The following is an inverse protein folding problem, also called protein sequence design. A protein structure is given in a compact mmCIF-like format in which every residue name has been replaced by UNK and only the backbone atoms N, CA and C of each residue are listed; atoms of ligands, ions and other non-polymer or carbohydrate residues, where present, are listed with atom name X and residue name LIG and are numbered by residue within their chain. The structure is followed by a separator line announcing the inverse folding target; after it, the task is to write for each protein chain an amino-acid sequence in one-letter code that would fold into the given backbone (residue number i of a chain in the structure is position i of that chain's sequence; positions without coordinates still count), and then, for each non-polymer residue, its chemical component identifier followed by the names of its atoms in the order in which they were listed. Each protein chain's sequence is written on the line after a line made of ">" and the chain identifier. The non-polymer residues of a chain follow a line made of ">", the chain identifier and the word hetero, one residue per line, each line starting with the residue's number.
data_IF_962725411866
#
_entry.id   IF_962725411866
#
_cell.length_a   1.000
_cell.length_b   1.000
_cell.length_c   1.000
_cell.angle_alpha   90.00
_cell.angle_beta   90.00
_cell.angle_gamma   90.00
#
_symmetry.space_group_name_H-M   'P 1'
#
loop_
_entity.id
_entity.type
_entity.pdbx_description
1 polymer ?
#
# COMPACT_ATOMS: atom_id res chain seq x y z
N UNK A 1 -19.78 13.26 -17.83
CA UNK A 1 -19.31 12.28 -16.72
C UNK A 1 -20.50 11.20 -16.56
N UNK A 2 -20.28 10.01 -16.02
CA UNK A 2 -21.30 9.42 -15.98
C UNK A 2 -21.97 9.50 -14.81
N UNK A 3 -23.42 9.27 -14.89
CA UNK A 3 -23.90 9.00 -13.59
C UNK A 3 -23.78 8.17 -13.05
N UNK A 4 -23.62 7.61 -11.37
CA UNK A 4 -23.70 6.52 -11.08
C UNK A 4 -24.97 5.83 -10.73
N UNK A 5 -24.94 4.75 -11.79
CA UNK A 5 -26.16 3.87 -11.66
C UNK A 5 -26.51 2.20 -10.75
N UNK A 6 -27.27 2.48 -9.96
CA UNK A 6 -27.36 1.40 -9.04
C UNK A 6 -27.17 -0.49 -9.74
N UNK A 7 -28.38 -0.04 -10.32
CA UNK A 7 -28.30 -1.44 -11.02
C UNK A 7 -26.62 -1.81 -11.98
N UNK A 8 -26.56 -1.11 -12.63
CA UNK A 8 -25.36 -1.45 -13.21
C UNK A 8 -24.17 -1.42 -12.49
N UNK A 9 -23.89 -0.75 -11.38
CA UNK A 9 -23.03 -1.10 -10.24
C UNK A 9 -22.72 -2.22 -9.61
N UNK A 10 -24.10 -2.34 -8.98
CA UNK A 10 -24.41 -4.08 -8.72
C UNK A 10 -23.76 -4.89 -8.93
N UNK A 11 -24.17 -4.95 -10.42
CA UNK A 11 -23.61 -5.92 -11.52
C UNK A 11 -22.29 -5.98 -12.12
N UNK A 12 -21.70 -4.79 -11.91
CA UNK A 12 -20.26 -4.51 -11.90
C UNK A 12 -19.55 -5.42 -10.90
N UNK A 13 -19.74 -4.82 -9.85
CA UNK A 13 -19.03 -5.23 -8.53
C UNK A 13 -19.78 -6.52 -7.84
N UNK A 14 -20.77 -7.46 -8.51
CA UNK A 14 -21.24 -8.39 -7.76
C UNK A 14 -21.88 -8.37 -6.11
N UNK A 15 -22.41 -7.28 -6.44
CA UNK A 15 -22.98 -6.53 -4.71
C UNK A 15 -24.47 -7.35 -4.81
N UNK A 16 -24.55 -8.32 -3.71
CA UNK A 16 -25.71 -8.62 -3.18
C UNK A 16 -26.52 -7.49 -3.23
N UNK A 17 -27.88 -7.45 -3.51
CA UNK A 17 -28.91 -6.26 -2.82
C UNK A 17 -29.52 -6.55 -1.20
N UNK A 18 -29.55 -7.84 -0.85
CA UNK A 18 -29.79 -8.07 0.59
C UNK A 18 -28.74 -7.92 1.24
N UNK A 19 -27.71 -7.96 1.04
CA UNK A 19 -25.95 -7.54 1.62
C UNK A 19 -26.21 -5.83 1.47
N UNK A 20 -26.23 -4.93 0.55
CA UNK A 20 -26.51 -3.55 0.45
C UNK A 20 -27.51 -2.95 1.72
N UNK A 21 -28.79 -4.06 1.41
CA UNK A 21 -29.51 -3.11 2.60
C UNK A 21 -29.49 -3.22 4.23
N UNK A 22 -28.53 -4.72 4.54
CA UNK A 22 -28.25 -4.82 5.57
C UNK A 22 -27.00 -4.20 6.48
N UNK A 23 -26.72 -3.30 5.09
CA UNK A 23 -25.41 -2.20 5.59
C UNK A 23 -25.64 -0.68 5.79
N UNK A 24 -26.78 -0.44 5.96
CA UNK A 24 -28.19 0.41 6.42
C UNK A 24 -27.13 1.84 5.67
N UNK A 25 -26.48 1.94 4.49
CA UNK A 25 -26.11 2.67 3.52
C UNK A 25 -27.18 3.20 2.52
N UNK A 26 -27.56 4.59 2.60
CA UNK A 26 -27.92 5.37 1.61
C UNK A 26 -27.15 5.82 0.13
N UNK A 27 -27.87 4.79 -0.70
CA UNK A 27 -28.08 4.90 -1.97
C UNK A 27 -27.66 6.70 -2.48
N UNK A 28 -28.70 7.20 -2.30
CA UNK A 28 -28.22 8.75 -2.56
C UNK A 28 -27.22 9.32 -2.10
N UNK A 29 -26.34 8.63 -0.70
CA UNK A 29 -25.41 9.42 -0.38
C UNK A 29 -24.36 9.40 -0.45
N UNK A 30 -24.15 7.74 -1.54
CA UNK A 30 -23.04 6.92 -2.19
C UNK A 30 -22.81 7.82 -3.64
N UNK A 31 -24.22 8.00 -4.23
CA UNK A 31 -24.21 9.25 -5.17
C UNK A 31 -23.38 10.73 -4.95
N UNK A 32 -23.94 11.25 -3.97
CA UNK A 32 -23.04 12.84 -3.83
C UNK A 32 -21.26 12.33 -3.43
N UNK A 33 -21.27 11.22 -2.91
CA UNK A 33 -19.68 10.83 -2.27
C UNK A 33 -19.15 10.75 -3.94
N UNK A 34 -19.84 9.73 -4.83
CA UNK A 34 -19.22 9.57 -6.14
C UNK A 34 -18.64 11.01 -6.64
N UNK A 35 -20.26 11.75 -6.82
CA UNK A 35 -19.82 13.28 -7.80
C UNK A 35 -18.39 14.11 -7.00
N UNK A 36 -18.85 14.50 -5.50
CA UNK A 36 -17.96 15.42 -5.07
C UNK A 36 -16.43 14.69 -5.41
N UNK A 37 -16.10 13.40 -5.50
CA UNK A 37 -15.12 12.66 -5.54
C UNK A 37 -14.44 12.78 -6.62
N UNK A 38 -15.55 12.73 -7.75
CA UNK A 38 -15.05 12.87 -8.91
C UNK A 38 -14.31 14.21 -9.16
N UNK A 39 -14.86 15.43 -8.97
CA UNK A 39 -14.31 16.65 -8.84
C UNK A 39 -12.71 17.33 -7.76
N UNK A 40 -13.06 15.58 -7.27
CA UNK A 40 -11.03 15.99 -6.19
C UNK A 40 -9.87 15.30 -7.25
N UNK A 41 -10.25 14.38 -7.69
CA UNK A 41 -9.44 13.45 -8.31
C UNK A 41 -8.61 14.34 -9.32
N UNK A 42 -8.59 15.07 -10.08
CA UNK A 42 -7.36 16.15 -10.63
C UNK A 42 -6.19 16.59 -9.64
N UNK A 43 -7.17 17.16 -8.04
CA UNK A 43 -6.20 17.88 -7.13
C UNK A 43 -5.35 16.38 -6.33
N UNK A 44 -6.12 15.55 -6.20
CA UNK A 44 -4.98 14.37 -5.33
C UNK A 44 -4.55 13.51 -6.80
N UNK A 45 -4.50 13.38 -8.04
CA UNK A 45 -3.30 13.28 -8.52
C UNK A 45 -2.11 13.81 -8.72
N UNK A 46 -2.61 15.36 -8.72
CA UNK A 46 -1.21 16.58 -8.48
C UNK A 46 -0.58 16.07 -7.04
N UNK A 47 -1.27 16.52 -6.19
CA UNK A 47 -0.79 15.88 -4.65
C UNK A 47 -0.48 14.63 -4.19
N UNK A 48 -0.67 13.21 -5.37
CA UNK A 48 0.40 12.34 -5.47
C UNK A 48 1.69 12.02 -6.19
N UNK A 49 1.20 12.75 -6.69
CA UNK A 49 2.98 13.00 -7.82
C UNK A 49 4.01 14.14 -6.97
N UNK A 50 2.97 15.16 -6.41
CA UNK A 50 4.34 16.14 -5.37
C UNK A 50 5.37 14.94 -4.13
N UNK A 51 4.29 13.80 -3.83
CA UNK A 51 4.59 12.97 -2.84
C UNK A 51 5.75 11.76 -3.49
N UNK A 52 4.97 11.75 -4.58
CA UNK A 52 6.01 10.69 -5.21
C UNK A 52 7.65 11.52 -5.36
N UNK A 53 7.39 12.84 -5.75
CA UNK A 53 8.84 13.67 -6.13
C UNK A 53 9.31 13.39 -5.00
N UNK A 54 8.90 13.53 -3.56
CA UNK A 54 9.99 13.60 -1.93
C UNK A 54 10.59 12.39 -2.21
N UNK A 55 10.08 11.16 -2.66
CA UNK A 55 10.07 9.47 -1.90
C UNK A 55 11.78 9.19 -3.50
N UNK A 56 11.65 10.07 -4.54
CA UNK A 56 11.92 9.01 -5.30
C UNK A 56 13.54 9.14 -5.24
N UNK A 57 13.87 10.27 -4.84
CA UNK A 57 15.48 10.53 -4.88
C UNK A 57 15.90 10.32 -3.42
N UNK A 58 15.11 9.23 -2.49
CA UNK A 58 15.65 8.32 -1.35
C UNK A 58 16.51 7.59 -1.98
N UNK A 59 17.92 7.54 -1.28
CA UNK A 59 18.85 6.51 -2.32
C UNK A 59 18.59 4.86 -1.82
N UNK A 60 17.55 4.68 -1.07
CA UNK A 60 17.17 2.79 -0.76
C UNK A 60 15.96 2.73 -1.73
N UNK A 61 15.48 3.58 -2.48
CA UNK A 61 14.36 3.67 -3.35
C UNK A 61 14.64 3.33 -4.63
N UNK A 62 14.54 2.03 -5.32
CA UNK A 62 14.25 1.53 -6.70
C UNK A 62 13.33 2.51 -7.47
N UNK A 63 11.99 2.39 -6.99
CA UNK A 63 11.09 3.35 -8.08
C UNK A 63 9.91 4.07 -6.96
N UNK A 64 9.13 4.45 -7.21
CA UNK A 64 7.46 4.58 -6.51
C UNK A 64 7.10 4.98 -7.17
N UNK A 65 5.56 4.05 -7.29
CA UNK A 65 4.19 4.23 -7.86
C UNK A 65 2.77 5.41 -7.32
N UNK A 66 2.24 5.38 -7.92
CA UNK A 66 1.26 6.24 -7.06
C UNK A 66 0.14 5.41 -7.74
N UNK A 67 -1.48 5.76 -6.44
CA UNK A 67 -2.79 5.25 -7.62
C UNK A 67 -3.48 6.17 -6.40
N UNK A 68 -4.11 6.86 -7.47
CA UNK A 68 -5.57 7.66 -6.90
C UNK A 68 -6.82 6.43 -6.87
N UNK A 69 -7.49 6.53 -6.11
CA UNK A 69 -8.90 5.56 -6.08
C UNK A 69 -9.57 5.92 -7.21
N UNK A 70 -10.11 5.16 -8.04
CA UNK A 70 -11.17 5.20 -9.13
C UNK A 70 -12.40 5.31 -8.36
N UNK A 71 -12.90 6.80 -8.67
CA UNK A 71 -14.61 7.02 -8.07
C UNK A 71 -15.15 5.34 -7.99
N UNK A 72 -15.55 4.40 -8.78
CA UNK A 72 -16.20 3.44 -8.61
C UNK A 72 -15.62 2.30 -7.70
N UNK A 73 -14.79 2.52 -7.86
CA UNK A 73 -13.74 1.50 -6.62
C UNK A 73 -14.07 2.54 -5.00
N UNK A 74 -13.92 3.66 -4.87
CA UNK A 74 -14.39 4.00 -3.78
C UNK A 74 -15.63 3.69 -2.94
N UNK A 75 -17.05 4.22 -3.70
CA UNK A 75 -17.90 3.52 -3.29
C UNK A 75 -18.14 1.77 -3.36
N UNK A 76 -17.62 1.06 -3.96
CA UNK A 76 -17.30 -0.01 -3.54
C UNK A 76 -16.57 -0.98 -2.21
N UNK A 77 -15.73 0.06 -2.36
CA UNK A 77 -14.92 -0.25 -0.71
C UNK A 77 -15.81 0.41 0.39
N UNK A 78 -16.85 1.30 0.40
CA UNK A 78 -17.22 2.10 1.36
C UNK A 78 -18.78 0.80 1.42
N UNK A 79 -19.73 0.26 0.21
CA UNK A 79 -20.34 -0.87 0.52
C UNK A 79 -19.90 -1.88 1.14
N UNK A 80 -18.70 -2.78 0.80
CA UNK A 80 -17.82 -3.83 1.61
C UNK A 80 -17.61 -3.33 2.84
N UNK A 81 -17.06 -2.22 3.31
CA UNK A 81 -17.06 -1.86 4.58
C UNK A 81 -18.09 -1.74 5.67
N UNK A 82 -19.74 -1.58 4.76
CA UNK A 82 -20.95 -1.33 5.14
C UNK A 82 -20.95 -1.13 6.36
N UNK A 83 -21.65 -1.65 7.46
CA UNK A 83 -21.87 -0.97 8.94
C UNK A 83 -20.72 -0.25 9.50
N UNK A 84 -19.54 -0.83 8.96
CA UNK A 84 -18.08 -0.11 10.00
C UNK A 84 -18.18 1.22 9.41
N UNK A 85 -18.80 1.36 8.18
CA UNK A 85 -18.43 3.15 8.09
C UNK A 85 -19.56 3.66 8.37
N UNK A 86 -21.10 2.75 7.91
CA UNK A 86 -22.21 3.66 8.49
C UNK A 86 -22.14 3.83 9.93
N UNK A 87 -21.64 3.24 10.88
CA UNK A 87 -21.76 3.96 12.53
C UNK A 87 -20.47 5.19 12.60
N UNK A 88 -19.69 5.35 11.30
CA UNK A 88 -19.19 6.37 11.29
C UNK A 88 -19.95 7.63 10.48
N UNK A 89 -20.93 7.25 10.41
CA UNK A 89 -22.15 8.23 9.59
C UNK A 89 -21.61 8.68 8.58
N UNK A 90 -20.85 8.02 7.96
CA UNK A 90 -20.42 8.25 6.08
C UNK A 90 -21.11 9.06 5.09
N UNK A 91 -20.65 10.25 5.06
CA UNK A 91 -21.13 11.30 4.25
C UNK A 91 -20.02 11.96 3.17
N UNK A 92 -20.77 12.41 2.28
CA UNK A 92 -19.97 13.69 1.48
C UNK A 92 -19.40 14.46 2.26
N UNK A 93 -19.80 14.96 3.34
CA UNK A 93 -19.17 15.81 4.60
C UNK A 93 -17.65 15.24 5.26
N UNK A 94 -17.62 13.79 5.39
CA UNK A 94 -16.78 13.34 5.77
C UNK A 94 -15.84 12.20 5.35
N UNK A 95 -16.48 11.35 3.98
CA UNK A 95 -15.49 10.56 3.43
C UNK A 95 -14.30 10.72 3.41
N UNK A 96 -13.30 11.92 3.12
CA UNK A 96 -12.30 12.10 2.63
C UNK A 96 -11.29 11.91 4.41
N UNK A 97 -12.05 11.87 5.39
CA UNK A 97 -11.43 11.58 6.80
C UNK A 97 -11.82 9.99 7.11
N UNK A 98 -12.89 9.53 6.85
CA UNK A 98 -13.25 7.72 7.08
C UNK A 98 -12.17 7.22 6.25
N UNK A 99 -12.04 7.45 4.85
CA UNK A 99 -11.46 6.81 3.53
C UNK A 99 -9.86 7.11 3.68
N UNK A 100 -8.97 6.07 4.13
CA UNK A 100 -7.41 6.15 4.67
C UNK A 100 -6.74 6.49 3.41
N UNK A 101 -7.41 5.61 2.35
CA UNK A 101 -6.18 5.42 0.89
C UNK A 101 -6.65 5.64 -0.23
N UNK A 102 -7.61 7.12 -0.15
CA UNK A 102 -8.16 7.66 -1.56
C UNK A 102 -6.20 8.25 -2.48
N UNK A 103 -5.84 8.70 -2.13
CA UNK A 103 -4.26 8.16 -2.38
C UNK A 103 -3.20 6.89 -1.83
N UNK A 104 -3.03 6.18 -2.58
CA UNK A 104 -1.84 4.98 -2.38
C UNK A 104 -0.80 5.20 -2.99
N UNK A 105 0.67 5.00 -2.21
CA UNK A 105 1.70 5.51 -2.73
C UNK A 105 2.38 4.06 -2.48
N UNK A 106 3.50 3.55 -3.03
CA UNK A 106 4.13 2.25 -3.24
C UNK A 106 5.61 2.43 -3.58
N UNK A 107 6.54 2.46 -3.13
CA UNK A 107 8.12 2.79 -2.83
C UNK A 107 8.81 1.48 -2.76
N UNK A 108 8.69 1.22 -3.93
CA UNK A 108 9.92 -0.11 -4.45
C UNK A 108 11.52 0.31 -3.36
N UNK A 109 11.45 -0.86 -2.86
CA UNK A 109 13.16 -0.97 -2.94
C UNK A 109 13.57 -2.81 -3.39
N UNK A 110 15.14 -2.71 -3.32
CA UNK A 110 15.63 -3.74 -3.90
C UNK A 110 16.08 -4.73 -2.53
N UNK A 111 16.36 -4.12 -1.80
CA UNK A 111 16.86 -5.29 -0.64
C UNK A 111 16.10 -4.94 0.92
N UNK A 112 15.65 -6.56 1.25
CA UNK A 112 15.09 -6.15 2.41
C UNK A 112 15.08 -5.43 3.64
N UNK A 113 16.91 -4.75 4.13
CA UNK A 113 17.15 -3.73 5.13
C UNK A 113 16.61 -2.53 4.61
N UNK A 114 16.29 -1.81 3.59
CA UNK A 114 17.05 -0.95 3.22
C UNK A 114 15.26 -0.12 3.52
N UNK A 115 14.50 -0.90 3.90
CA UNK A 115 12.60 0.31 4.35
C UNK A 115 13.14 0.88 5.72
N UNK A 116 14.70 0.45 6.00
CA UNK A 116 14.60 0.93 7.39
C UNK A 116 14.66 2.42 7.21
N UNK A 117 15.60 2.79 5.69
CA UNK A 117 16.44 4.29 5.53
C UNK A 117 14.93 4.98 4.98
N UNK A 118 13.92 3.79 4.16
CA UNK A 118 12.82 5.11 4.04
C UNK A 118 12.22 5.18 5.31
N UNK A 119 11.96 4.71 6.14
CA UNK A 119 10.63 4.60 6.92
C UNK A 119 11.04 6.13 8.13
N UNK A 120 12.62 6.12 8.14
CA UNK A 120 13.34 7.26 8.51
C UNK A 120 12.95 9.07 7.75
N UNK A 121 13.20 8.78 6.31
CA UNK A 121 12.73 9.74 5.55
C UNK A 121 11.18 10.03 5.60
N UNK A 122 10.47 9.17 5.55
CA UNK A 122 8.89 9.05 5.87
C UNK A 122 8.01 10.18 7.17
N UNK A 123 9.06 9.51 8.23
CA UNK A 123 9.12 9.99 9.55
C UNK A 123 9.53 11.52 9.64
N UNK A 124 10.71 12.15 8.96
CA UNK A 124 11.15 13.39 8.78
C UNK A 124 10.15 14.11 7.67
N UNK A 125 9.35 13.56 6.88
CA UNK A 125 9.12 14.20 5.60
C UNK A 125 6.98 14.54 6.02
N UNK A 126 6.32 13.37 7.05
CA UNK A 126 5.45 13.91 7.55
C UNK A 126 4.54 13.15 9.25
N UNK A 127 3.41 13.78 9.25
CA UNK A 127 3.26 13.17 10.29
C UNK A 127 2.12 11.68 10.28
N UNK A 128 3.03 10.47 10.66
CA UNK A 128 2.15 9.68 11.26
C UNK A 128 0.81 9.56 12.36
N UNK A 129 -0.87 8.90 11.25
CA UNK A 129 -2.02 9.09 11.42
C UNK A 129 -2.03 8.17 12.84
N UNK A 130 -1.63 6.72 12.18
CA UNK A 130 -1.10 5.52 13.00
C UNK A 130 0.28 4.69 12.99
N UNK A 131 0.16 4.43 13.83
CA UNK A 131 1.96 3.44 14.07
C UNK A 131 1.64 2.52 12.79
N UNK A 132 2.85 3.16 12.21
CA UNK A 132 3.50 2.05 10.93
C UNK A 132 3.15 0.39 11.61
N UNK A 133 2.80 -0.06 10.48
CA UNK A 133 3.12 -1.51 10.41
C UNK A 133 3.81 -2.06 9.52
N UNK A 134 4.74 -3.43 10.30
CA UNK A 134 5.43 -4.12 9.63
C UNK A 134 5.03 -4.88 9.28
N UNK A 135 3.96 -5.51 8.32
CA UNK A 135 3.59 -6.69 7.63
C UNK A 135 4.58 -8.36 7.50
N UNK A 136 4.61 -8.91 8.28
CA UNK A 136 5.69 -10.23 7.91
C UNK A 136 4.87 -11.47 7.52
N UNK A 137 5.26 -12.51 7.26
CA UNK A 137 5.24 -13.83 6.96
C UNK A 137 5.56 -15.00 8.03
N UNK A 138 4.56 -15.76 8.46
CA UNK A 138 5.21 -16.88 9.48
C UNK A 138 6.42 -17.64 8.82
N UNK A 139 7.16 -17.27 9.70
CA UNK A 139 9.06 -18.14 9.44
C UNK A 139 9.89 -17.13 9.12
N UNK A 140 9.40 -15.91 8.28
CA UNK A 140 10.41 -15.15 7.69
C UNK A 140 11.63 -14.66 8.93
N UNK A 141 11.33 -14.27 10.13
CA UNK A 141 11.94 -13.92 10.95
C UNK A 141 12.22 -14.87 12.59
N UNK A 142 12.80 -15.07 13.42
CA UNK A 142 12.81 -14.89 14.63
C UNK A 142 12.03 -13.58 15.05
N UNK A 143 10.67 -13.97 15.56
CA UNK A 143 9.63 -13.28 16.07
C UNK A 143 10.80 -11.80 17.20
N UNK A 144 11.06 -12.70 18.35
CA UNK A 144 11.71 -12.07 19.61
C UNK A 144 12.27 -11.30 19.10
N UNK A 145 13.84 -11.68 18.21
CA UNK A 145 14.97 -11.42 17.90
C UNK A 145 14.54 -9.76 16.64
N UNK A 146 13.83 -9.85 15.63
CA UNK A 146 13.64 -9.30 15.07
C UNK A 146 12.88 -7.83 15.84
N UNK A 147 11.94 -8.10 16.93
CA UNK A 147 11.37 -7.34 17.73
C UNK A 147 12.19 -6.17 18.16
N UNK A 148 13.42 -7.35 18.93
CA UNK A 148 14.74 -6.12 19.59
C UNK A 148 15.26 -5.57 18.59
N UNK A 149 15.66 -5.48 17.22
CA UNK A 149 15.99 -5.43 16.19
C UNK A 149 15.50 -3.84 15.98
N UNK A 150 13.92 -4.05 16.19
CA UNK A 150 13.47 -2.60 15.70
C UNK A 150 12.62 -1.68 17.16
N UNK A 151 13.07 -2.39 17.85
CA UNK A 151 12.68 -2.11 19.04
C UNK A 151 12.16 -0.29 19.43
N UNK A 152 13.41 0.37 18.91
CA UNK A 152 13.85 2.03 18.70
C UNK A 152 13.21 2.62 17.28
N UNK A 153 12.29 1.31 16.44
CA UNK A 153 11.91 1.91 15.57
C UNK A 153 10.31 1.93 15.66
N UNK A 154 9.72 3.14 15.75
CA UNK A 154 8.30 3.16 16.05
C UNK A 154 7.63 2.39 15.15
N UNK A 155 7.38 0.87 15.30
CA UNK A 155 6.79 0.39 14.48
C UNK A 155 5.93 -1.25 15.30
N UNK A 156 4.64 -1.11 14.70
CA UNK A 156 4.08 -2.67 14.89
C UNK A 156 4.40 -3.69 14.22
N UNK A 157 4.43 -4.92 14.65
CA UNK A 157 4.91 -6.12 13.65
C UNK A 157 3.66 -6.84 13.65
N UNK A 158 3.44 -7.02 12.77
CA UNK A 158 1.60 -7.94 11.90
C UNK A 158 2.36 -9.17 11.30
N UNK A 159 1.62 -10.04 12.12
CA UNK A 159 2.04 -11.44 11.35
C UNK A 159 1.20 -12.13 10.21
N UNK A 160 1.04 -12.09 9.11
CA UNK A 160 -0.09 -12.29 8.16
C UNK A 160 0.35 -14.29 7.49
N UNK A 161 -0.99 -14.73 7.48
CA UNK A 161 -1.05 -16.18 7.21
C UNK A 161 -0.73 -16.07 5.98
N UNK A 162 -1.36 -15.52 4.56
CA UNK A 162 -1.10 -15.59 3.42
C UNK A 162 0.16 -15.20 2.90
N UNK A 163 1.06 -14.96 3.58
CA UNK A 163 2.44 -14.40 3.07
C UNK A 163 2.60 -12.97 2.76
N UNK A 164 1.82 -11.99 2.80
CA UNK A 164 1.75 -10.86 2.52
C UNK A 164 2.91 -10.19 3.53
N UNK A 165 4.02 -9.62 2.85
CA UNK A 165 4.64 -8.93 3.12
C UNK A 165 4.80 -7.14 2.80
N UNK A 166 4.89 -6.16 3.36
CA UNK A 166 5.03 -4.84 3.26
C UNK A 166 4.98 -3.69 4.67
N UNK A 167 6.26 -2.85 4.73
CA UNK A 167 5.88 -1.74 5.60
C UNK A 167 4.37 -0.79 5.31
N UNK A 168 3.85 -0.46 5.96
CA UNK A 168 2.72 0.15 5.97
C UNK A 168 2.44 1.32 7.09
N UNK A 169 2.54 2.59 5.95
CA UNK A 169 2.62 3.99 6.96
C UNK A 169 1.10 4.76 6.52
N UNK A 170 0.60 5.23 7.26
CA UNK A 170 -0.44 6.15 7.21
C UNK A 170 -0.37 7.48 7.93
N UNK A 171 0.02 8.68 6.36
CA UNK A 171 0.62 10.31 6.72
C UNK A 171 -0.66 10.86 6.73
N UNK A 172 -1.00 12.21 7.33
CA UNK A 172 -1.37 13.17 6.89
C UNK A 172 -1.08 13.76 5.78
N UNK A 173 -1.41 14.75 4.77
CA UNK A 173 -1.19 15.38 3.87
C UNK A 173 -2.22 17.06 3.97
N UNK A 174 -1.83 17.73 4.11
CA UNK A 174 -2.51 19.04 4.04
C UNK A 174 -2.49 19.50 2.33
N UNK A 175 -3.88 19.08 2.05
CA UNK A 175 -3.52 19.61 0.16
C UNK A 175 -3.83 21.15 0.43
N UNK A 176 -5.31 21.29 1.71
CA UNK A 176 -5.33 23.00 1.33
C UNK A 176 -5.37 23.29 3.15
N UNK A 177 -5.19 24.58 3.18
CA UNK A 177 -5.77 24.65 4.66
C UNK A 177 -7.05 24.52 5.37
N UNK A 178 -7.76 23.67 4.93
CA UNK A 178 -9.12 23.18 4.98
C UNK A 178 -8.99 22.08 5.05
N UNK A 179 -8.36 21.24 3.96
CA UNK A 179 -8.45 19.81 3.65
C UNK A 179 -6.79 19.21 3.92
N UNK A 180 -7.24 18.47 5.25
CA UNK A 180 -6.38 17.26 5.59
C UNK A 180 -6.66 15.72 4.78
N UNK A 181 -6.19 15.12 4.44
CA UNK A 181 -6.53 13.66 4.19
C UNK A 181 -5.15 13.02 4.56
N UNK A 182 -5.48 11.55 4.50
CA UNK A 182 -4.60 10.68 4.68
C UNK A 182 -4.18 10.28 3.82
N UNK A 183 -2.67 9.67 3.56
CA UNK A 183 -2.45 8.65 2.48
C UNK A 183 -2.11 7.57 3.20
N UNK A 184 -1.88 6.85 2.32
CA UNK A 184 -1.58 5.25 2.49
C UNK A 184 0.04 4.88 1.88
N UNK A 185 0.98 4.56 2.98
CA UNK A 185 2.41 4.50 1.90
C UNK A 185 2.97 3.26 2.50
N UNK A 186 2.89 2.44 1.37
CA UNK A 186 3.19 0.76 1.04
C UNK A 186 5.15 0.58 0.93
N UNK A 187 5.85 0.28 1.61
CA UNK A 187 7.24 0.21 1.35
C UNK A 187 7.16 -1.43 1.29
N UNK A 188 7.64 -1.77 -0.01
CA UNK A 188 8.15 -3.32 -0.71
C UNK A 188 9.22 -3.42 -1.24
N UNK A 189 9.48 -4.65 -1.33
CA UNK A 189 10.37 -5.24 -2.14
C UNK A 189 9.82 -5.55 -3.48
N UNK A 190 11.24 -5.31 -4.73
CA UNK A 190 10.22 -5.88 -5.57
C UNK A 190 9.84 -6.78 -5.96
N UNK A 191 10.39 -7.99 -5.22
CA UNK A 191 9.68 -9.37 -5.09
C UNK A 191 8.24 -9.30 -4.65
N UNK A 192 8.31 -8.41 -3.07
CA UNK A 192 7.22 -8.96 -2.34
C UNK A 192 5.99 -7.96 -3.33
N UNK A 193 6.48 -6.72 -4.15
CA UNK A 193 5.60 -5.89 -5.22
C UNK A 193 4.86 -7.13 -5.93
N UNK A 194 5.96 -7.83 -6.60
CA UNK A 194 5.67 -8.37 -7.89
C UNK A 194 4.26 -9.83 -7.37
N UNK A 195 4.72 -10.30 -6.14
CA UNK A 195 4.07 -11.54 -5.36
C UNK A 195 2.54 -11.03 -5.07
N UNK A 196 2.53 -9.71 -4.63
CA UNK A 196 1.11 -8.76 -4.44
C UNK A 196 -0.04 -8.55 -5.24
N UNK A 197 0.94 -8.21 -6.29
CA UNK A 197 0.09 -7.62 -7.85
C UNK A 197 -0.61 -9.31 -8.09
N UNK A 198 0.34 -10.18 -8.02
CA UNK A 198 -0.56 -11.24 -8.75
C UNK A 198 -1.39 -12.35 -8.02
N UNK A 199 -1.42 -12.21 -6.77
CA UNK A 199 -1.63 -12.17 -5.60
C UNK A 199 -3.28 -11.71 -5.73
N UNK A 200 -2.97 -10.10 -5.99
CA UNK A 200 -4.05 -9.67 -5.89
C UNK A 200 -5.17 -9.66 -7.55
N UNK A 201 -4.93 -9.76 -8.33
CA UNK A 201 -5.05 -10.62 -9.71
C UNK A 201 -5.91 -11.58 -9.97
N UNK A 202 -4.95 -12.30 -9.05
CA UNK A 202 -5.36 -14.25 -8.98
C UNK A 202 -6.53 -13.89 -7.94
N UNK A 203 -6.96 -13.35 -6.90
CA UNK A 203 -7.89 -13.51 -6.18
C UNK A 203 -9.01 -12.48 -6.74
N UNK A 204 -8.70 -11.19 -6.95
CA UNK A 204 -9.85 -10.10 -7.00
C UNK A 204 -10.50 -10.42 -8.69
N UNK A 205 -11.98 -10.10 -8.10
CA UNK A 205 -12.45 -9.90 -7.51
C UNK A 205 -13.09 -11.08 -6.61
N UNK A 206 -13.09 -12.35 -6.91
CA UNK A 206 -13.92 -13.47 -6.52
C UNK A 206 -13.51 -14.83 -6.45
N UNK A 207 -12.29 -14.86 -6.32
CA UNK A 207 -11.53 -16.44 -6.15
C UNK A 207 -10.50 -16.09 -5.17
N UNK A 208 -11.52 -15.68 -3.56
CA UNK A 208 -10.49 -15.71 -2.41
C UNK A 208 -10.43 -17.05 -1.60
N UNK A 209 -11.72 -17.73 -2.17
CA UNK A 209 -11.33 -19.09 -1.60
C UNK A 209 -11.22 -20.14 -2.53
N UNK A 210 -10.50 -20.12 -3.50
CA UNK A 210 -10.13 -21.29 -4.30
C UNK A 210 -8.80 -21.58 -3.76
N UNK A 211 -9.03 -23.48 -3.59
CA UNK A 211 -8.02 -23.80 -2.88
C UNK A 211 -6.60 -23.97 -3.52
N UNK A 212 -6.67 -24.35 -4.80
CA UNK A 212 -5.78 -24.17 -5.77
C UNK A 212 -4.78 -23.33 -5.78
N UNK A 213 -5.92 -22.10 -6.26
CA UNK A 213 -4.80 -20.79 -6.40
C UNK A 213 -4.06 -20.50 -5.46
N UNK A 214 -4.78 -21.04 -3.83
CA UNK A 214 -4.16 -20.45 -2.73
C UNK A 214 -2.70 -20.98 -2.00
N UNK A 215 -3.08 -22.42 -3.00
CA UNK A 215 -1.94 -23.14 -2.50
C UNK A 215 -0.80 -23.09 -3.58
N UNK A 216 -0.91 -22.89 -4.55
CA UNK A 216 -0.37 -21.88 -5.61
C UNK A 216 0.57 -20.69 -5.11
N UNK A 217 -0.03 -19.42 -5.10
CA UNK A 217 0.40 -18.54 -4.80
C UNK A 217 0.96 -18.91 -3.45
N UNK A 218 0.72 -19.66 -2.35
CA UNK A 218 1.38 -19.87 -1.31
C UNK A 218 3.01 -20.46 -1.46
N UNK A 219 3.03 -21.14 -2.35
CA UNK A 219 4.04 -21.74 -2.90
C UNK A 219 5.27 -20.68 -3.66
N UNK A 220 4.94 -19.75 -4.39
CA UNK A 220 5.27 -18.83 -4.95
C UNK A 220 5.51 -17.71 -4.17
N UNK A 221 4.90 -17.46 -3.44
CA UNK A 221 5.37 -16.78 -1.96
C UNK A 221 6.74 -16.79 -1.63
N UNK A 222 6.73 -18.44 -1.19
CA UNK A 222 7.96 -18.72 -0.68
C UNK A 222 9.39 -18.64 -1.22
N UNK A 223 8.96 -18.83 -2.74
CA UNK A 223 10.30 -18.43 -3.80
C UNK A 223 10.11 -16.88 -4.22
N UNK A 224 9.13 -15.90 -3.89
CA UNK A 224 9.53 -14.65 -4.02
C UNK A 224 10.55 -14.62 -2.77
N UNK A 225 10.00 -14.72 -1.38
CA UNK A 225 10.62 -14.24 -0.19
C UNK A 225 11.95 -14.93 -0.04
N UNK A 226 12.28 -16.17 -0.49
CA UNK A 226 14.00 -16.71 -0.84
C UNK A 226 14.83 -15.68 -2.05
N UNK A 227 14.17 -15.29 -2.89
CA UNK A 227 14.47 -14.62 -3.87
C UNK A 227 15.27 -13.14 -3.30
N UNK A 228 14.47 -12.52 -2.63
CA UNK A 228 14.70 -11.81 -1.94
C UNK A 228 15.89 -11.50 -0.87
N UNK A 229 15.91 -12.84 -0.01
CA UNK A 229 16.78 -12.92 0.79
C UNK A 229 17.91 -13.10 0.02
N UNK A 230 17.70 -14.14 -0.77
CA UNK A 230 19.37 -14.57 -1.64
C UNK A 230 19.91 -12.73 -2.02
N UNK A 231 18.88 -12.06 -2.60
CA UNK A 231 19.47 -10.79 -3.23
C UNK A 231 20.42 -9.76 -1.61
N UNK A 232 19.35 -9.96 -0.70
CA UNK A 232 19.82 -9.19 0.85
C UNK A 232 20.97 -9.67 1.34
N UNK A 233 21.15 -10.68 1.21
CA UNK A 233 22.41 -11.80 1.25
C UNK A 233 23.62 -11.29 1.02
N UNK A 234 23.47 -11.56 -0.93
CA UNK A 234 24.42 -11.17 -1.81
C UNK A 234 25.25 -9.40 -1.46
N UNK A 235 24.37 -8.83 -1.25
CA UNK A 235 24.66 -7.19 -0.66
C UNK A 235 25.32 -7.41 0.61
N UNK A 236 25.18 -7.89 1.64
CA UNK A 236 26.07 -8.01 2.88
C UNK A 236 26.85 -8.79 2.31
N UNK A 237 27.55 -9.70 1.97
CA UNK A 237 28.63 -10.77 1.55
C UNK A 237 29.45 -9.01 0.46
N UNK A 238 28.96 -8.86 -0.27
CA UNK A 238 29.73 -7.84 -1.32
C UNK A 238 30.39 -6.76 -0.38
N UNK A 239 29.47 -5.98 0.69
CA UNK A 239 29.98 -5.40 1.85
C UNK A 239 31.01 -5.37 2.34
N UNK A 240 30.57 -6.98 2.61
CA UNK A 240 31.86 -7.52 4.20
C UNK A 240 32.87 -8.06 3.24
N UNK A 241 33.40 -8.50 1.92
CA UNK A 241 34.44 -8.68 1.15
C UNK A 241 34.75 -7.40 0.22
N UNK A 242 34.27 -6.31 0.50
CA UNK A 242 34.46 -5.39 -0.27
C UNK A 242 35.41 -4.36 0.20
N UNK A 243 36.68 -4.89 0.38
CA UNK A 243 38.04 -4.06 0.58
C UNK A 243 38.74 -4.39 -0.28
N UNK A 244 39.16 -3.48 -1.45
CA UNK A 244 39.36 -3.83 -2.56
C UNK A 244 38.51 -3.67 -3.98
N UNK A 245 38.38 -2.37 -3.95
CA UNK A 245 38.30 -2.36 -6.04
C UNK A 245 37.55 -1.04 -5.65
N UNK A 246 37.65 0.29 -6.24
CA UNK A 246 37.21 1.55 -6.35
C UNK A 246 35.59 1.47 -6.50
N UNK A 247 34.92 1.94 -4.98
CA UNK A 247 33.52 1.77 -5.40
C UNK A 247 33.00 2.84 -5.90
N UNK A 248 33.23 4.24 -6.30
CA UNK A 248 32.82 5.42 -6.77
C UNK A 248 32.41 4.74 -8.64
N UNK A 249 32.59 4.02 -9.23
CA UNK A 249 32.25 3.05 -10.41
C UNK A 249 30.71 2.66 -10.40
N UNK A 250 30.26 1.74 -9.06
CA UNK A 250 29.78 0.59 -9.84
C UNK A 250 28.58 1.78 -9.37
N UNK A 251 28.51 2.36 -8.15
CA UNK A 251 27.11 3.13 -7.69
C UNK A 251 26.81 3.86 -8.75
N UNK A 252 27.60 4.83 -9.47
CA UNK A 252 26.99 5.74 -10.87
C UNK A 252 26.25 5.41 -11.70
N UNK A 253 26.57 3.36 -11.97
CA UNK A 253 26.21 2.74 -13.10
C UNK A 253 24.80 2.29 -12.66
N UNK A 254 24.27 1.92 -11.48
CA UNK A 254 23.26 2.17 -11.41
C UNK A 254 22.34 2.90 -10.84
N UNK A 255 23.00 3.82 -10.56
CA UNK A 255 21.89 5.47 -10.31
C UNK A 255 21.86 6.02 -11.53
N UNK A 256 22.42 6.00 -12.90
CA UNK A 256 21.86 5.95 -14.09
C UNK A 256 21.17 5.69 -14.88
N UNK A 257 20.93 4.27 -14.50
CA UNK A 257 20.16 3.74 -15.80
C UNK A 257 18.83 3.59 -15.04
N UNK A 258 18.13 4.10 -14.28
CA UNK A 258 16.71 3.21 -13.69
C UNK A 258 16.03 5.17 -13.05
N UNK A 259 16.63 6.36 -13.01
CA UNK A 259 15.95 7.56 -12.79
C UNK A 259 15.80 8.32 -14.06
#
# INVERSE_FOLDING_TARGET
>A
MGKLIKEEFFKEFSIDEDYFLSTGLDWNELENIYEDYIELIPLLEKEAEYIVSKLIDVPSVHSVRRRVKKATHLIEKIIRKGKKYQERNISVLNYKEIVTDLIGIRVLHLFKDDWQNIHHEILNLWDIKETPQVNIRRGDYNLSQFKETIKDINCDVIVREHGYRSVHYLVGIDITKTLNISVEIQVRTVFEEAWSEIDHIMRYPYDVDNPIITEYLAIFNRIVGSADEMGTFLKKVKENFGTVRDTDEVQRELDIKFK
#
